data_IF_756871136309
#
_entry.id   IF_756871136309
#
_cell.length_a   1.000
_cell.length_b   1.000
_cell.length_c   1.000
_cell.angle_alpha   90.00
_cell.angle_beta   90.00
_cell.angle_gamma   90.00
#
_symmetry.space_group_name_H-M   'P 1'
#
loop_
_entity.id
_entity.type
_entity.pdbx_description
1 polymer ?
#
# COMPACT_ATOMS: atom_id res chain seq x y z
N UNK A 1 -6.05 -11.13 1.86
CA UNK A 1 -5.46 -12.53 2.37
C UNK A 1 -5.88 -13.08 3.25
N UNK A 2 -6.22 -14.58 2.73
CA UNK A 2 -7.20 -15.66 4.07
C UNK A 2 -6.65 -15.24 5.68
N UNK A 3 -5.02 -15.22 6.01
CA UNK A 3 -4.36 -14.94 7.08
C UNK A 3 -4.48 -13.10 7.84
N UNK A 4 -5.41 -12.38 6.88
CA UNK A 4 -6.00 -10.86 7.06
C UNK A 4 -4.16 -10.16 7.35
N UNK A 5 -3.49 -10.84 7.05
CA UNK A 5 -1.62 -10.17 7.32
C UNK A 5 -1.44 -9.87 8.71
N UNK A 6 -2.38 -10.78 9.88
CA UNK A 6 -2.37 -11.39 11.09
C UNK A 6 -0.87 -12.01 11.50
N UNK A 7 -0.07 -11.63 12.30
CA UNK A 7 1.70 -12.53 12.05
C UNK A 7 2.07 -12.47 10.70
N UNK A 8 2.11 -11.77 9.96
CA UNK A 8 2.80 -11.70 8.67
C UNK A 8 3.95 -10.75 8.62
N UNK A 9 5.04 -10.75 7.93
CA UNK A 9 6.07 -9.79 7.55
C UNK A 9 5.75 -9.85 6.24
N UNK A 10 5.55 -8.44 5.15
CA UNK A 10 5.62 -8.13 4.34
C UNK A 10 7.53 -8.13 3.77
N UNK A 11 8.19 -8.72 3.25
CA UNK A 11 9.56 -8.62 2.55
C UNK A 11 9.74 -7.83 1.70
N UNK A 12 8.62 -7.69 0.21
CA UNK A 12 8.81 -7.10 -0.59
C UNK A 12 8.95 -8.40 -1.53
N UNK A 13 8.83 -9.95 -0.82
CA UNK A 13 8.99 -11.05 -1.74
C UNK A 13 7.47 -11.05 -2.43
N UNK A 14 7.72 -11.37 -3.61
CA UNK A 14 6.41 -11.64 -4.86
C UNK A 14 5.36 -12.33 -4.06
N UNK A 15 6.49 -14.13 -3.78
CA UNK A 15 5.76 -15.13 -2.96
C UNK A 15 4.47 -14.91 -1.95
N UNK A 16 4.56 -13.61 -1.11
CA UNK A 16 4.11 -13.11 0.06
C UNK A 16 2.70 -12.75 -0.87
N UNK A 17 3.05 -11.79 -1.48
CA UNK A 17 1.82 -11.47 -2.45
C UNK A 17 0.67 -12.15 -3.04
N UNK A 18 1.47 -13.33 -4.12
CA UNK A 18 0.58 -14.03 -5.08
C UNK A 18 1.09 -15.24 -4.65
N UNK A 19 -0.09 -15.93 -4.05
CA UNK A 19 0.19 -17.40 -3.75
C UNK A 19 -1.60 -17.63 -2.95
N UNK A 20 -1.60 -19.08 -2.53
CA UNK A 20 -2.75 -19.84 -2.01
C UNK A 20 -3.86 -18.83 -1.01
N UNK A 21 -3.02 -17.83 -0.26
CA UNK A 21 -3.38 -17.02 0.87
C UNK A 21 -3.79 -16.04 0.67
N UNK A 22 -3.94 -15.63 -1.19
CA UNK A 22 -3.95 -14.31 -1.58
C UNK A 22 -5.63 -14.77 -1.21
N UNK A 23 -6.82 -14.19 -1.74
CA UNK A 23 -8.05 -14.23 -1.14
C UNK A 23 -8.66 -13.26 -2.17
N UNK A 24 -9.00 -14.56 -3.83
CA UNK A 24 -9.37 -13.94 -5.05
C UNK A 24 -10.69 -13.24 -4.68
N UNK A 25 -11.40 -13.99 -4.67
CA UNK A 25 -13.10 -13.38 -4.07
C UNK A 25 -13.12 -12.10 -3.42
N UNK A 26 -12.17 -11.57 -2.64
CA UNK A 26 -11.99 -10.75 -2.25
C UNK A 26 -11.21 -9.31 -3.67
N UNK A 27 -10.50 -9.83 -4.23
CA UNK A 27 -9.85 -9.28 -5.26
C UNK A 27 -10.56 -9.12 -6.31
N UNK A 28 -11.07 -9.94 -6.81
CA UNK A 28 -12.33 -9.77 -7.68
C UNK A 28 -13.70 -8.38 -7.55
N UNK A 29 -14.13 -8.66 -6.00
CA UNK A 29 -14.83 -7.89 -5.67
C UNK A 29 -14.43 -6.37 -5.75
N UNK A 30 -13.14 -6.58 -5.55
CA UNK A 30 -12.49 -4.89 -5.20
C UNK A 30 -12.65 -4.72 -6.95
N UNK A 31 -12.12 -5.17 -7.71
CA UNK A 31 -12.10 -5.32 -8.73
C UNK A 31 -12.95 -4.24 -10.09
N UNK A 32 -14.19 -5.51 -9.74
CA UNK A 32 -15.71 -4.82 -10.04
C UNK A 32 -16.37 -3.32 -9.52
N UNK A 33 -16.24 -3.21 -8.05
CA UNK A 33 -16.30 -2.18 -7.41
C UNK A 33 -15.65 -1.24 -7.83
N UNK A 34 -14.00 -0.99 -7.98
CA UNK A 34 -13.35 -0.29 -8.50
C UNK A 34 -14.19 0.29 -9.87
N UNK A 35 -13.99 -0.49 -10.66
CA UNK A 35 -14.44 -0.33 -12.68
C UNK A 35 -15.88 0.06 -12.42
N UNK A 36 -16.80 -0.40 -11.18
CA UNK A 36 -18.16 0.07 -11.48
C UNK A 36 -18.08 1.67 -11.07
N UNK A 37 -17.77 2.24 -9.87
CA UNK A 37 -17.25 3.49 -9.60
C UNK A 37 -16.62 4.03 -10.37
N UNK A 38 -15.87 4.23 -11.09
CA UNK A 38 -14.92 4.38 -12.10
C UNK A 38 -15.67 4.67 -13.35
N UNK A 39 -16.82 4.16 -13.35
CA UNK A 39 -17.51 4.06 -14.88
C UNK A 39 -18.76 4.78 -14.50
N UNK A 40 -19.56 5.01 -13.14
CA UNK A 40 -20.60 5.85 -12.81
C UNK A 40 -20.12 6.82 -12.40
N UNK A 41 -19.04 7.12 -11.88
CA UNK A 41 -18.64 8.67 -12.00
C UNK A 41 -17.33 9.05 -11.92
N UNK A 42 -17.13 8.88 -13.57
CA UNK A 42 -16.22 8.81 -14.11
C UNK A 42 -15.54 10.75 -14.37
N UNK A 43 -14.35 10.86 -13.30
CA UNK A 43 -13.41 12.09 -13.15
C UNK A 43 -13.59 12.47 -11.93
N UNK A 44 -15.11 12.19 -11.19
CA UNK A 44 -15.48 12.62 -10.16
C UNK A 44 -15.15 11.81 -8.86
N UNK A 45 -14.95 10.52 -9.14
CA UNK A 45 -14.67 9.36 -8.01
C UNK A 45 -12.97 9.36 -7.71
N UNK A 46 -12.32 9.65 -5.99
CA UNK A 46 -11.13 8.71 -6.05
C UNK A 46 -11.52 7.57 -5.04
N UNK A 47 -10.57 6.11 -5.26
CA UNK A 47 -10.81 5.38 -3.81
C UNK A 47 -9.46 5.43 -3.77
N UNK A 48 -9.68 4.75 -2.15
CA UNK A 48 -8.34 4.90 -1.78
C UNK A 48 -7.97 3.75 -1.04
N UNK A 49 -7.08 2.67 -1.01
CA UNK A 49 -6.68 1.29 -0.06
C UNK A 49 -5.95 1.99 1.02
N UNK A 50 -6.65 1.36 2.03
CA UNK A 50 -5.79 1.28 3.27
C UNK A 50 -5.17 -0.42 3.35
N UNK A 51 -4.05 -0.28 2.94
CA UNK A 51 -3.22 -1.57 2.55
C UNK A 51 -1.97 -1.13 3.47
N UNK A 52 -1.40 -2.33 4.14
CA UNK A 52 -0.49 -2.31 5.48
C UNK A 52 0.83 -3.13 4.27
N UNK A 53 0.58 -4.05 3.91
CA UNK A 53 0.76 -5.09 2.92
C UNK A 53 1.93 -4.53 1.97
N UNK A 54 1.40 -3.75 1.20
CA UNK A 54 2.00 -3.10 -0.09
C UNK A 54 1.75 -4.10 -1.28
N UNK A 55 0.60 -4.60 -1.30
CA UNK A 55 0.25 -5.47 -2.66
C UNK A 55 0.75 -4.78 -3.76
N UNK A 56 1.18 -5.36 -4.74
CA UNK A 56 1.57 -4.63 -6.16
C UNK A 56 0.12 -4.88 -6.71
N UNK A 57 0.39 -3.29 -7.50
CA UNK A 57 -0.87 -3.08 -8.74
C UNK A 57 -2.37 -3.48 -7.99
N UNK A 58 -2.28 -2.91 -6.81
CA UNK A 58 -3.80 -2.52 -5.81
C UNK A 58 -3.98 -1.02 -6.28
N UNK A 59 -3.07 -0.07 -6.43
CA UNK A 59 -3.33 1.16 -7.34
C UNK A 59 -3.08 1.22 -8.58
N UNK A 60 -3.26 0.24 -9.57
CA UNK A 60 -3.39 0.41 -11.33
C UNK A 60 -4.74 0.15 -11.32
N UNK A 61 -5.04 0.75 -12.64
CA UNK A 61 -6.41 0.25 -13.17
C UNK A 61 -6.60 -1.30 -13.74
N UNK A 62 -8.09 -1.06 -13.29
CA UNK A 62 -8.95 -3.02 -13.50
C UNK A 62 -8.32 -3.58 -15.27
N UNK A 63 -8.50 -2.37 -15.94
CA UNK A 63 -7.91 -2.61 -17.14
C UNK A 63 -6.50 -2.83 -17.88
N UNK A 64 -5.70 -2.91 -16.79
CA UNK A 64 -4.45 -3.30 -16.86
C UNK A 64 -3.98 -4.48 -15.93
N UNK A 65 -5.13 -5.20 -15.59
CA UNK A 65 -4.99 -6.21 -14.57
C UNK A 65 -4.77 -5.81 -13.01
N UNK A 66 -4.95 -4.30 -12.63
CA UNK A 66 -4.80 -3.60 -11.42
C UNK A 66 -5.99 -4.14 -10.32
N UNK A 67 -6.11 -3.70 -9.18
CA UNK A 67 -7.78 -3.64 -8.74
C UNK A 67 -8.20 -2.47 -8.58
N UNK A 68 -7.63 -1.35 -9.16
CA UNK A 68 -8.39 -0.27 -9.42
C UNK A 68 -8.46 0.87 -8.68
N UNK A 69 -8.03 0.76 -7.45
CA UNK A 69 -7.71 1.89 -6.36
C UNK A 69 -6.82 2.69 -7.59
N UNK A 70 -7.23 4.21 -6.91
CA UNK A 70 -6.19 5.72 -7.16
C UNK A 70 -5.05 5.48 -6.53
N UNK A 71 -5.44 5.32 -5.12
CA UNK A 71 -4.14 5.14 -4.20
C UNK A 71 -3.98 4.58 -3.07
N UNK A 72 -2.94 4.30 -2.65
CA UNK A 72 -2.65 3.11 -1.08
C UNK A 72 -2.60 4.60 0.04
N UNK A 73 -2.72 4.32 1.21
CA UNK A 73 -2.02 4.99 2.65
C UNK A 73 -0.39 4.43 2.47
N UNK A 74 0.69 5.68 2.86
CA UNK A 74 2.07 5.13 2.82
C UNK A 74 2.08 4.48 3.98
N UNK A 75 1.50 3.92 5.00
CA UNK A 75 1.51 3.78 6.67
C UNK A 75 2.64 3.35 6.94
N UNK A 76 3.68 3.25 6.64
CA UNK A 76 5.31 2.44 6.88
C UNK A 76 5.72 4.73 7.76
N UNK A 77 5.51 5.08 6.90
CA UNK A 77 5.66 6.85 7.61
C UNK A 77 5.70 7.11 8.90
N UNK A 78 4.26 7.05 9.69
CA UNK A 78 4.01 7.41 10.52
C UNK A 78 4.85 6.24 11.69
N UNK A 79 4.91 5.30 11.50
CA UNK A 79 5.78 4.19 12.11
C UNK A 79 6.89 4.72 12.72
N UNK A 80 7.66 5.00 11.21
CA UNK A 80 9.18 5.68 11.37
C UNK A 80 9.14 6.85 12.01
N UNK A 81 8.16 7.49 12.08
CA UNK A 81 8.37 9.08 13.10
C UNK A 81 8.12 8.52 14.92
N UNK A 82 7.18 7.91 14.70
CA UNK A 82 7.37 6.61 16.17
C UNK A 82 8.80 6.23 16.62
N UNK A 83 8.85 5.80 15.74
CA UNK A 83 10.59 5.08 16.18
C UNK A 83 11.42 5.92 16.36
N UNK A 84 11.37 6.82 15.29
CA UNK A 84 12.50 7.76 15.30
C UNK A 84 12.46 9.07 16.79
N UNK A 85 11.45 9.45 17.23
CA UNK A 85 11.19 10.48 18.60
C UNK A 85 11.37 9.30 19.58
N UNK A 86 10.84 7.81 19.76
CA UNK A 86 11.13 7.21 20.68
C UNK A 86 12.46 6.43 20.73
N UNK A 87 12.81 6.24 20.06
CA UNK A 87 14.29 4.94 20.06
C UNK A 87 15.43 5.69 19.62
N UNK A 88 15.29 6.67 18.77
CA UNK A 88 17.09 7.06 18.05
C UNK A 88 17.69 8.25 19.09
N UNK A 89 17.11 8.74 20.29
CA UNK A 89 17.94 9.60 20.98
C UNK A 89 17.88 10.63 20.34
N UNK A 90 18.92 11.41 21.07
CA UNK A 90 19.49 12.69 20.28
C UNK A 90 19.08 13.19 18.85
N UNK A 91 18.75 14.08 19.04
CA UNK A 91 18.19 14.77 17.11
C UNK A 91 19.93 14.67 16.12
N UNK A 92 20.28 15.06 16.73
CA UNK A 92 22.21 15.14 15.96
C UNK A 92 22.58 14.03 15.47
N UNK A 93 22.29 12.72 16.41
CA UNK A 93 22.43 10.87 15.99
C UNK A 93 21.48 10.61 14.96
N UNK A 94 20.62 11.34 13.85
CA UNK A 94 19.58 10.57 13.35
C UNK A 94 20.00 9.97 12.04
N UNK A 95 19.62 8.96 11.55
CA UNK A 95 19.91 8.35 9.84
C UNK A 95 18.98 9.90 9.22
N UNK A 96 19.39 10.11 8.83
CA UNK A 96 18.70 10.90 7.48
C UNK A 96 18.85 9.89 6.58
N UNK A 97 19.83 9.08 6.07
CA UNK A 97 19.56 8.59 5.09
C UNK A 97 18.03 7.26 5.13
N UNK A 98 18.36 6.75 6.72
CA UNK A 98 16.70 5.57 6.94
C UNK A 98 15.71 6.75 6.79
N UNK A 99 15.79 7.55 7.27
CA UNK A 99 14.38 8.53 6.44
C UNK A 99 14.36 9.05 5.06
N UNK A 100 14.86 9.16 4.46
CA UNK A 100 14.90 9.37 3.19
C UNK A 100 14.12 8.17 2.61
N UNK A 101 14.85 7.32 2.41
CA UNK A 101 14.82 5.96 2.09
C UNK A 101 13.27 5.49 2.91
N UNK A 102 13.00 5.65 3.98
CA UNK A 102 11.37 5.34 4.40
C UNK A 102 10.08 6.45 3.61
N UNK A 103 10.88 7.51 2.98
CA UNK A 103 9.79 8.49 2.22
C UNK A 103 9.59 8.30 1.32
N UNK A 104 10.92 7.52 0.57
CA UNK A 104 10.85 7.51 -0.87
C UNK A 104 10.82 6.08 -0.97
N UNK A 105 10.60 4.86 -0.31
CA UNK A 105 10.52 3.71 -0.80
C UNK A 105 8.53 3.49 -0.77
N UNK A 106 8.79 3.41 -2.47
CA UNK A 106 7.66 3.36 -3.10
C UNK A 106 7.42 2.52 -3.82
N UNK A 107 6.20 2.24 -4.90
CA UNK A 107 6.26 1.75 -5.90
C UNK A 107 5.94 2.90 -6.61
N UNK A 108 6.60 3.56 -7.76
CA UNK A 108 6.70 4.71 -8.40
C UNK A 108 5.23 4.65 -9.74
N UNK A 109 4.96 3.33 -10.44
CA UNK A 109 3.87 3.25 -10.99
C UNK A 109 2.46 3.53 -10.08
N UNK A 110 2.63 4.16 -8.94
CA UNK A 110 1.49 3.92 -7.85
C UNK A 110 1.04 4.74 -7.45
N UNK A 111 0.29 5.66 -6.91
CA UNK A 111 0.08 6.25 -6.46
C UNK A 111 0.31 6.13 -4.74
N UNK A 112 0.48 7.34 -3.88
CA UNK A 112 0.37 7.01 -2.70
C UNK A 112 0.42 7.96 -1.62
N UNK A 113 -0.52 8.17 -0.55
CA UNK A 113 -1.17 9.27 0.31
C UNK A 113 -0.06 9.28 1.12
N UNK A 114 0.57 9.78 1.26
CA UNK A 114 1.81 9.89 3.18
C UNK A 114 1.37 11.00 3.56
N UNK A 115 1.18 10.70 5.11
CA UNK A 115 0.74 11.43 6.32
C UNK A 115 1.67 10.98 7.34
#
# INVERSE_FOLDING_TARGET
YEHHGLQMAFTGDYGEYFGMATDVDAMVYLMLANDMLHTLYAGNCVTIAEDVSGMPTLARPVSEGGVGFDYRLQMAIADKWVEVLSEWGMDDAWDMGNLVHTLENRRWGEKCISY
#
